data_IF_908405106305
#
_entry.id   IF_908405106305
#
_cell.length_a   1.000
_cell.length_b   1.000
_cell.length_c   1.000
_cell.angle_alpha   90.00
_cell.angle_beta   90.00
_cell.angle_gamma   90.00
#
_symmetry.space_group_name_H-M   'P 1'
#
loop_
_entity.id
_entity.type
_entity.pdbx_description
1 polymer ?
#
# COMPACT_ATOMS: atom_id res chain seq x y z
N UNK A 1 19.19 -9.96 4.44
CA UNK A 1 19.25 -10.41 3.75
C UNK A 1 17.82 -9.75 3.05
N UNK A 2 17.76 -8.69 2.45
CA UNK A 2 16.41 -7.63 2.37
C UNK A 2 15.32 -8.25 1.30
N UNK A 3 15.49 -9.41 0.75
CA UNK A 3 15.22 -9.72 -0.41
C UNK A 3 13.51 -10.44 -0.33
N UNK A 4 12.70 -10.11 0.46
CA UNK A 4 11.13 -10.56 0.55
C UNK A 4 10.57 -10.30 -0.47
N UNK A 5 10.49 -8.55 -0.75
CA UNK A 5 9.58 -8.23 -1.63
C UNK A 5 9.85 -8.81 -2.69
N UNK A 6 11.11 -8.16 -3.48
CA UNK A 6 11.67 -8.46 -4.63
C UNK A 6 11.49 -9.90 -5.41
N UNK A 7 11.77 -10.74 -4.61
CA UNK A 7 12.36 -11.89 -4.72
C UNK A 7 10.72 -12.51 -5.50
N UNK A 8 10.02 -12.40 -5.53
CA UNK A 8 8.52 -12.68 -6.05
C UNK A 8 8.22 -12.07 -7.50
N UNK A 9 9.20 -11.10 -7.71
CA UNK A 9 8.96 -10.06 -8.88
C UNK A 9 10.06 -10.62 -9.63
N UNK A 10 11.25 -11.34 -9.76
CA UNK A 10 12.31 -11.86 -10.01
C UNK A 10 11.67 -13.41 -10.83
N UNK A 11 10.46 -14.25 -9.57
CA UNK A 11 10.35 -15.20 -9.99
C UNK A 11 8.69 -15.11 -11.28
N UNK A 12 8.52 -14.30 -10.99
CA UNK A 12 7.36 -13.74 -12.45
C UNK A 12 7.69 -13.65 -13.29
N UNK A 13 9.21 -12.88 -13.37
CA UNK A 13 9.82 -12.51 -14.51
C UNK A 13 10.43 -13.55 -15.40
N UNK A 14 9.87 -14.61 -15.07
CA UNK A 14 10.44 -16.27 -15.88
C UNK A 14 9.12 -16.03 -16.40
N UNK A 15 9.29 -15.81 -18.06
CA UNK A 15 8.74 -16.10 -19.25
C UNK A 15 7.58 -16.38 -19.53
N UNK A 16 6.21 -17.24 -18.04
CA UNK A 16 5.30 -18.14 -18.86
C UNK A 16 4.06 -17.48 -18.44
N UNK A 17 3.96 -16.67 -17.27
CA UNK A 17 2.71 -15.99 -16.76
C UNK A 17 1.84 -15.24 -17.03
N UNK A 18 2.79 -14.35 -18.40
CA UNK A 18 2.52 -12.68 -18.88
C UNK A 18 2.81 -12.62 -20.29
N UNK A 19 3.86 -13.49 -20.79
CA UNK A 19 4.16 -13.24 -22.20
C UNK A 19 3.30 -14.51 -23.25
N UNK A 20 2.27 -15.43 -22.61
CA UNK A 20 1.66 -15.73 -23.53
C UNK A 20 1.15 -15.04 -24.43
N UNK A 21 0.11 -15.81 -25.65
CA UNK A 21 -0.32 -15.68 -26.46
C UNK A 21 -2.11 -15.04 -25.79
N UNK A 22 -1.99 -14.00 -25.12
CA UNK A 22 -3.05 -13.67 -24.24
C UNK A 22 -4.41 -13.61 -25.13
N UNK A 23 -5.52 -14.62 -25.29
CA UNK A 23 -6.66 -14.54 -25.79
C UNK A 23 -7.33 -13.60 -25.11
N UNK A 24 -9.03 -12.67 -25.61
CA UNK A 24 -9.59 -12.33 -25.42
C UNK A 24 -10.66 -13.12 -23.70
N UNK A 25 -10.07 -14.32 -24.43
CA UNK A 25 -11.10 -14.93 -23.10
C UNK A 25 -10.30 -15.23 -21.74
N UNK A 26 -8.77 -14.99 -21.77
CA UNK A 26 -7.81 -14.84 -20.45
C UNK A 26 -8.22 -13.43 -19.97
N UNK A 27 -8.68 -13.01 -20.62
CA UNK A 27 -8.73 -11.36 -19.83
C UNK A 27 -10.01 -11.40 -19.03
N UNK A 28 -11.17 -12.12 -19.72
CA UNK A 28 -12.30 -12.45 -18.76
C UNK A 28 -11.90 -13.51 -17.61
N UNK A 29 -10.88 -14.19 -17.66
CA UNK A 29 -10.55 -14.86 -16.46
C UNK A 29 -9.91 -14.00 -15.11
N UNK A 30 -9.69 -12.92 -16.00
CA UNK A 30 -8.87 -11.95 -14.66
C UNK A 30 -9.63 -11.79 -13.43
N UNK A 31 -11.42 -11.68 -14.04
CA UNK A 31 -12.43 -11.59 -12.99
C UNK A 31 -12.20 -12.64 -11.83
N UNK A 32 -11.83 -13.72 -12.51
CA UNK A 32 -12.11 -15.28 -11.00
C UNK A 32 -10.46 -15.72 -10.69
N UNK A 33 -9.72 -15.75 -11.62
CA UNK A 33 -8.35 -15.98 -10.94
C UNK A 33 -7.27 -14.40 -11.04
N UNK A 34 -6.90 -13.68 -10.34
CA UNK A 34 -5.90 -12.77 -9.65
C UNK A 34 -4.85 -13.54 -10.90
N UNK A 35 -4.45 -12.73 -11.75
CA UNK A 35 -2.91 -12.23 -12.12
C UNK A 35 -2.06 -11.37 -11.46
N UNK A 36 -0.78 -12.14 -11.01
CA UNK A 36 0.40 -11.67 -10.30
C UNK A 36 0.05 -10.41 -9.24
N UNK A 37 0.65 -9.49 -9.21
CA UNK A 37 0.23 -8.33 -8.24
C UNK A 37 -0.83 -7.77 -8.40
N UNK A 38 -2.22 -7.97 -8.98
CA UNK A 38 -3.07 -7.45 -8.92
C UNK A 38 -3.86 -8.61 -7.70
N UNK A 39 -3.94 -9.17 -7.35
CA UNK A 39 -4.38 -10.32 -5.70
C UNK A 39 -4.78 -9.23 -4.70
N UNK A 40 -3.67 -8.15 -4.77
CA UNK A 40 -3.78 -7.26 -3.65
C UNK A 40 -5.10 -6.18 -3.55
N UNK A 41 -5.31 -5.93 -5.15
CA UNK A 41 -6.64 -4.73 -5.28
C UNK A 41 -7.46 -5.27 -4.90
N UNK A 42 -7.96 -7.09 -5.19
CA UNK A 42 -9.06 -7.96 -5.20
C UNK A 42 -9.14 -7.98 -3.46
N UNK A 43 -7.81 -8.27 -2.36
CA UNK A 43 -8.41 -8.01 -1.10
C UNK A 43 -8.31 -7.17 -0.57
N UNK A 44 -8.15 -5.79 -1.18
CA UNK A 44 -8.41 -4.46 -0.86
C UNK A 44 -10.17 -4.26 -1.11
N UNK A 45 -10.28 -4.89 -2.16
CA UNK A 45 -11.60 -4.33 -2.44
C UNK A 45 -12.76 -5.16 -1.49
N UNK A 46 -12.53 -6.29 -1.51
CA UNK A 46 -13.28 -7.64 -0.61
C UNK A 46 -13.15 -7.16 0.74
N UNK A 47 -11.99 -6.12 1.06
CA UNK A 47 -11.89 -5.51 2.32
C UNK A 47 -12.96 -4.38 2.65
N UNK A 48 -12.52 -3.87 1.71
CA UNK A 48 -13.64 -2.30 2.02
C UNK A 48 -15.21 -2.71 1.69
N UNK A 49 -15.65 -3.80 0.71
CA UNK A 49 -16.85 -4.29 0.86
C UNK A 49 -17.77 -4.55 2.35
N UNK A 50 -16.59 -5.48 2.82
CA UNK A 50 -16.80 -6.19 4.36
C UNK A 50 -16.76 -5.18 5.00
N UNK A 51 -16.03 -4.67 4.97
CA UNK A 51 -15.91 -2.90 6.18
C UNK A 51 -17.53 -2.53 5.79
N UNK A 52 -17.87 -1.87 4.95
CA UNK A 52 -18.81 -1.35 4.55
C UNK A 52 -20.26 -2.01 5.27
N UNK A 53 -20.07 -2.90 5.08
CA UNK A 53 -21.25 -3.66 5.30
C UNK A 53 -21.49 -4.03 6.64
N UNK A 54 -20.57 -4.53 7.06
CA UNK A 54 -20.22 -5.03 8.56
C UNK A 54 -20.22 -3.63 10.01
N UNK A 55 -19.44 -2.59 9.42
CA UNK A 55 -18.78 -2.19 10.16
C UNK A 55 -19.70 -1.55 11.39
N UNK A 56 -20.74 -0.77 10.89
CA UNK A 56 -22.02 0.13 11.44
C UNK A 56 -22.42 -1.18 12.27
N UNK A 57 -22.51 -2.79 12.05
CA UNK A 57 -23.29 -3.53 12.84
C UNK A 57 -22.61 -3.86 14.13
N UNK A 58 -21.37 -3.98 13.55
CA UNK A 58 -20.79 -4.98 14.51
C UNK A 58 -19.13 -4.22 15.19
N UNK A 59 -18.74 -4.60 16.66
CA UNK A 59 -17.89 -3.92 17.27
C UNK A 59 -16.57 -3.70 16.34
N UNK A 60 -15.65 -3.39 16.61
CA UNK A 60 -14.72 -3.15 15.61
C UNK A 60 -13.44 -4.43 16.43
N UNK A 61 -13.29 -4.19 17.79
CA UNK A 61 -12.52 -5.70 18.57
C UNK A 61 -13.28 -6.61 18.04
N UNK A 62 -14.43 -7.12 17.42
CA UNK A 62 -15.02 -8.47 16.83
C UNK A 62 -14.34 -8.78 15.41
N UNK A 63 -14.60 -7.71 14.98
CA UNK A 63 -13.93 -7.41 13.41
C UNK A 63 -12.34 -8.02 13.24
N UNK A 64 -11.64 -7.47 14.40
CA UNK A 64 -9.96 -7.95 14.71
C UNK A 64 -10.03 -9.32 14.41
N UNK A 65 -10.67 -9.71 15.80
CA UNK A 65 -10.79 -11.39 16.34
C UNK A 65 -11.56 -11.90 15.26
N UNK A 66 -11.85 -11.60 14.30
CA UNK A 66 -12.87 -12.65 13.06
C UNK A 66 -11.49 -12.62 11.64
N UNK A 67 -11.19 -11.28 11.57
CA UNK A 67 -10.16 -11.34 10.76
C UNK A 67 -8.48 -11.97 11.29
N UNK A 68 -8.31 -12.26 12.43
CA UNK A 68 -7.17 -13.55 12.86
C UNK A 68 -7.91 -14.92 12.91
N UNK A 69 -9.06 -14.65 12.83
CA UNK A 69 -9.74 -16.69 13.45
C UNK A 69 -9.44 -16.98 11.65
N UNK A 70 -9.88 -16.02 10.88
CA UNK A 70 -9.60 -16.27 9.18
C UNK A 70 -8.18 -16.74 9.17
N UNK A 71 -7.38 -15.82 8.98
CA UNK A 71 -6.10 -15.74 8.64
C UNK A 71 -5.37 -17.13 9.66
N UNK A 72 -5.62 -17.35 11.05
CA UNK A 72 -5.42 -18.59 11.72
C UNK A 72 -5.60 -20.04 10.62
N UNK A 73 -6.95 -20.03 10.55
CA UNK A 73 -7.93 -20.96 9.81
C UNK A 73 -7.39 -21.40 8.70
N UNK A 74 -6.98 -19.92 7.38
CA UNK A 74 -6.58 -19.88 6.24
C UNK A 74 -5.28 -20.74 5.91
N UNK A 75 -4.28 -20.97 7.24
CA UNK A 75 -3.01 -21.53 7.40
C UNK A 75 -3.22 -22.97 7.35
N UNK A 76 -4.34 -23.75 7.60
CA UNK A 76 -4.48 -24.98 7.64
C UNK A 76 -4.96 -25.55 6.60
N UNK A 77 -5.75 -24.78 6.27
CA UNK A 77 -6.93 -25.78 5.71
C UNK A 77 -7.34 -25.05 3.86
N UNK A 78 -6.86 -23.52 3.88
CA UNK A 78 -7.68 -22.97 2.56
C UNK A 78 -6.40 -22.94 1.07
N UNK A 79 -6.85 -22.69 -0.10
CA UNK A 79 -5.95 -22.00 -1.13
C UNK A 79 -4.85 -20.92 -1.14
N UNK A 80 -4.19 -21.05 -1.60
CA UNK A 80 -2.95 -20.03 -1.53
C UNK A 80 -3.61 -18.19 -1.55
N UNK A 81 -4.44 -17.81 -2.81
CA UNK A 81 -5.85 -17.35 -2.62
C UNK A 81 -6.56 -16.73 -1.75
N UNK A 82 -7.27 -17.86 -1.05
CA UNK A 82 -7.79 -16.98 0.29
C UNK A 82 -7.29 -16.86 1.14
N UNK A 83 -6.27 -17.64 1.73
CA UNK A 83 -5.03 -17.27 3.06
C UNK A 83 -4.19 -15.57 2.00
N UNK A 84 -3.86 -15.34 1.28
CA UNK A 84 -3.36 -13.78 0.68
C UNK A 84 -4.70 -12.71 1.02
N UNK A 85 -5.64 -13.18 0.96
CA UNK A 85 -7.15 -12.22 0.92
C UNK A 85 -7.36 -12.02 2.63
N UNK A 86 -7.43 -13.06 3.46
CA UNK A 86 -7.35 -13.43 5.04
C UNK A 86 -6.05 -12.93 5.40
N UNK A 87 -5.21 -12.88 5.10
CA UNK A 87 -3.72 -12.59 5.75
C UNK A 87 -4.11 -10.47 5.46
N UNK A 88 -4.88 -10.10 4.02
CA UNK A 88 -4.99 -8.77 4.15
C UNK A 88 -6.16 -8.00 5.11
N UNK A 89 -6.87 -8.79 5.19
CA UNK A 89 -7.98 -9.07 6.09
C UNK A 89 -7.66 -8.10 7.39
N UNK A 90 -6.71 -9.23 7.98
CA UNK A 90 -6.87 -8.75 9.59
C UNK A 90 -6.10 -7.44 9.43
N UNK A 91 -4.70 -6.89 8.64
CA UNK A 91 -3.91 -6.23 9.20
C UNK A 91 -5.32 -4.75 8.52
N UNK A 92 -6.18 -5.04 7.61
CA UNK A 92 -7.42 -4.18 7.61
C UNK A 92 -8.23 -3.87 8.63
N UNK A 93 -8.65 -4.74 9.53
CA UNK A 93 -8.93 -4.19 10.15
C UNK A 93 -8.53 -3.84 11.37
N UNK A 94 -7.25 -4.28 11.90
CA UNK A 94 -6.55 -3.65 12.61
C UNK A 94 -6.12 -1.78 12.76
N UNK A 95 -5.58 -2.27 11.38
CA UNK A 95 -5.69 -0.14 10.63
C UNK A 95 -6.78 0.58 11.15
N UNK A 96 -8.04 0.00 10.70
CA UNK A 96 -9.69 0.48 10.85
C UNK A 96 -9.84 0.96 12.32
N UNK A 97 -9.72 -0.13 13.02
CA UNK A 97 -9.41 0.05 14.58
C UNK A 97 -8.41 0.69 15.39
N UNK A 98 -7.27 0.94 14.60
CA UNK A 98 -6.30 2.16 14.93
C UNK A 98 -6.87 3.77 14.58
N UNK A 99 -7.50 3.47 13.72
CA UNK A 99 -8.25 5.23 13.10
C UNK A 99 -8.93 5.30 14.18
N UNK A 100 -9.88 4.63 14.27
CA UNK A 100 -11.65 4.73 15.19
C UNK A 100 -10.97 5.08 16.62
N UNK A 101 -9.71 4.45 17.23
CA UNK A 101 -9.45 4.85 18.77
C UNK A 101 -8.48 5.68 18.28
N UNK A 102 -8.64 6.78 17.65
CA UNK A 102 -7.40 7.76 17.27
C UNK A 102 -5.83 7.53 17.73
N UNK A 103 -5.22 6.12 17.55
CA UNK A 103 -4.08 5.37 18.08
C UNK A 103 -2.91 6.08 17.83
N UNK A 104 -3.07 6.53 16.03
CA UNK A 104 -1.96 7.14 15.92
C UNK A 104 -1.71 8.29 16.50
N UNK A 105 -2.71 9.10 16.67
CA UNK A 105 -2.69 11.12 17.19
C UNK A 105 -2.09 10.29 18.35
N UNK A 106 -2.34 9.95 19.29
CA UNK A 106 -1.38 9.15 20.81
C UNK A 106 -0.17 9.25 20.69
N UNK A 107 0.09 7.75 20.00
CA UNK A 107 1.11 7.79 19.39
C UNK A 107 2.59 8.68 19.18
N UNK A 108 1.87 9.47 18.21
CA UNK A 108 2.17 10.44 17.96
C UNK A 108 2.59 11.80 18.01
N UNK A 109 1.82 11.69 19.75
CA UNK A 109 2.91 12.96 20.35
C UNK A 109 3.96 12.90 21.10
N UNK A 110 4.17 11.94 21.54
CA UNK A 110 5.44 12.30 22.15
C UNK A 110 6.72 11.73 21.10
N UNK A 111 7.56 12.02 21.64
CA UNK A 111 9.30 11.26 20.82
C UNK A 111 9.34 9.99 22.09
N UNK A 112 9.08 9.86 23.34
CA UNK A 112 9.45 8.55 24.11
C UNK A 112 8.56 7.30 23.73
N UNK A 113 7.03 7.71 22.55
CA UNK A 113 6.40 7.34 22.53
C UNK A 113 6.57 6.49 20.69
N UNK A 114 7.23 7.14 19.80
CA UNK A 114 7.57 6.65 18.71
C UNK A 114 8.33 6.19 18.84
N UNK A 115 9.68 6.31 19.47
CA UNK A 115 10.84 5.41 19.72
C UNK A 115 10.55 4.31 20.17
N UNK A 116 9.52 4.17 21.77
CA UNK A 116 9.50 2.75 21.96
C UNK A 116 8.62 2.03 21.14
N UNK A 117 7.72 2.49 19.70
CA UNK A 117 7.48 1.76 18.96
C UNK A 117 8.43 1.34 17.85
N UNK A 118 9.43 1.91 18.08
CA UNK A 118 10.57 1.70 16.73
C UNK A 118 11.41 0.55 17.58
N UNK A 119 11.69 0.53 18.87
CA UNK A 119 12.61 -0.51 19.20
C UNK A 119 11.41 -1.45 19.76
N UNK A 120 10.05 -1.67 19.89
CA UNK A 120 9.29 -2.98 19.84
C UNK A 120 8.93 -3.37 18.41
N UNK A 121 9.53 -2.53 17.40
CA UNK A 121 9.37 -2.69 16.17
C UNK A 121 10.10 -3.72 15.71
N UNK A 122 11.94 -3.48 16.23
CA UNK A 122 13.51 -3.99 16.06
C UNK A 122 13.19 -5.01 16.24
N UNK A 123 12.73 -5.06 18.12
CA UNK A 123 13.38 -6.12 18.81
C UNK A 123 12.12 -7.56 18.62
N UNK A 124 10.77 -7.57 17.80
CA UNK A 124 9.91 -8.11 17.04
C UNK A 124 10.76 -8.24 16.02
N UNK A 125 11.36 -7.65 14.89
CA UNK A 125 11.90 -8.15 13.81
C UNK A 125 13.11 -9.20 14.28
N UNK A 126 14.05 -8.48 15.26
CA UNK A 126 15.35 -9.38 15.42
C UNK A 126 14.45 -11.33 16.48
N UNK A 127 13.24 -11.05 16.96
CA UNK A 127 13.04 -11.85 17.37
C UNK A 127 12.43 -12.90 16.43
N UNK A 128 11.60 -12.53 15.47
CA UNK A 128 11.14 -13.06 14.55
C UNK A 128 12.11 -13.60 13.88
N UNK A 129 12.98 -12.94 13.51
CA UNK A 129 14.94 -13.55 13.03
C UNK A 129 15.22 -14.66 13.78
N UNK A 130 15.06 -14.30 14.94
CA UNK A 130 15.91 -15.69 15.92
C UNK A 130 15.25 -16.60 16.12
N UNK A 131 13.89 -16.78 16.55
CA UNK A 131 12.88 -17.66 16.07
C UNK A 131 12.38 -18.30 14.79
N UNK A 132 13.19 -18.37 13.58
CA UNK A 132 13.18 -18.86 12.06
C UNK A 132 11.91 -18.32 11.40
N UNK A 133 11.21 -17.62 12.34
CA UNK A 133 9.52 -17.04 12.00
C UNK A 133 9.26 -16.92 10.31
N UNK A 134 9.08 -18.03 9.56
CA UNK A 134 8.52 -17.63 7.82
C UNK A 134 8.72 -15.68 7.80
N UNK A 135 9.01 -15.53 6.83
CA UNK A 135 9.42 -14.30 6.58
C UNK A 135 8.10 -13.03 6.68
N UNK A 136 6.72 -14.02 5.56
CA UNK A 136 5.63 -13.48 5.65
C UNK A 136 5.07 -13.31 7.50
N UNK A 137 5.38 -13.55 8.20
CA UNK A 137 4.43 -13.98 9.62
C UNK A 137 4.90 -13.23 10.51
N UNK A 138 5.82 -11.98 10.81
CA UNK A 138 6.45 -11.55 11.67
C UNK A 138 5.66 -10.57 11.89
N UNK A 139 4.07 -11.13 12.29
CA UNK A 139 3.18 -10.23 13.13
C UNK A 139 3.46 -9.20 14.03
N UNK A 140 4.25 -9.32 14.70
CA UNK A 140 4.41 -8.51 15.84
C UNK A 140 5.43 -7.32 15.49
N UNK A 141 6.16 -7.36 14.76
CA UNK A 141 7.42 -6.98 14.00
C UNK A 141 6.38 -5.63 12.79
N UNK A 142 5.31 -6.76 12.45
CA UNK A 142 4.94 -5.34 11.43
C UNK A 142 3.67 -4.85 12.44
N UNK A 143 3.24 -4.85 13.86
CA UNK A 143 2.29 -4.55 14.19
C UNK A 143 2.79 -3.23 15.33
N UNK A 144 3.99 -3.39 14.98
CA UNK A 144 5.06 -2.27 15.94
C UNK A 144 5.02 -1.22 14.97
N UNK A 145 6.17 -1.79 13.98
CA UNK A 145 6.61 -1.27 12.86
C UNK A 145 6.08 0.16 12.18
N UNK A 146 4.91 -0.96 11.47
CA UNK A 146 4.18 -0.08 10.53
C UNK A 146 3.06 1.65 11.35
N UNK A 147 2.89 1.41 12.46
CA UNK A 147 2.38 2.84 13.64
C UNK A 147 3.51 3.48 13.67
N UNK A 148 4.84 2.52 13.82
CA UNK A 148 5.96 3.48 14.04
C UNK A 148 5.97 4.58 13.22
N UNK A 149 6.48 4.09 11.89
CA UNK A 149 6.48 4.66 10.71
C UNK A 149 5.54 5.84 10.54
N UNK A 150 4.27 5.45 10.76
CA UNK A 150 2.91 6.35 10.83
C UNK A 150 3.50 7.59 11.08
N UNK A 151 3.87 7.18 13.40
CA UNK A 151 3.74 7.98 14.10
C UNK A 151 5.00 8.96 13.88
N UNK A 152 5.69 8.36 13.08
CA UNK A 152 7.04 9.16 13.20
C UNK A 152 6.86 9.92 11.99
N UNK A 153 6.16 9.84 10.79
CA UNK A 153 5.67 10.59 9.60
C UNK A 153 4.64 12.21 9.89
N UNK A 154 3.60 11.56 11.05
CA UNK A 154 2.85 12.76 11.50
C UNK A 154 3.21 13.71 12.07
N UNK A 155 4.81 13.25 13.04
CA UNK A 155 5.36 13.96 14.00
C UNK A 155 5.94 14.80 12.80
N UNK A 156 7.19 14.31 11.92
CA UNK A 156 8.01 14.94 11.23
C UNK A 156 7.18 16.42 10.26
N UNK A 157 5.96 15.65 10.43
CA UNK A 157 5.02 16.59 9.56
C UNK A 157 4.62 17.75 10.26
N UNK A 158 4.30 17.26 11.70
CA UNK A 158 4.34 19.11 12.59
C UNK A 158 5.47 19.66 12.98
N UNK A 159 6.72 18.99 12.91
CA UNK A 159 8.05 19.46 13.28
C UNK A 159 8.32 20.29 12.03
N UNK A 160 7.91 20.03 10.98
CA UNK A 160 8.66 20.62 9.72
C UNK A 160 7.59 21.50 9.01
N UNK A 161 6.25 21.75 9.76
CA UNK A 161 5.17 22.49 9.26
C UNK A 161 6.00 23.70 8.91
N UNK A 162 5.71 23.92 7.49
CA UNK A 162 6.10 25.09 6.92
C UNK A 162 7.49 25.16 5.68
N UNK A 163 7.97 23.82 5.69
CA UNK A 163 8.81 23.80 4.85
C UNK A 163 8.17 23.41 3.10
N UNK A 164 9.11 24.22 2.70
CA UNK A 164 8.15 23.73 0.82
C UNK A 164 8.85 22.35 0.47
N UNK A 165 9.32 21.75 1.02
CA UNK A 165 9.20 19.90 1.32
C UNK A 165 8.41 19.35 1.60
N UNK A 166 7.96 20.02 2.46
CA UNK A 166 6.67 19.09 3.20
C UNK A 166 5.26 19.18 2.52
N UNK A 167 5.41 20.91 1.99
CA UNK A 167 4.39 20.37 0.33
C UNK A 167 4.44 19.63 -0.38
N UNK A 168 5.78 19.30 -1.14
CA UNK A 168 5.67 18.20 -1.77
C UNK A 168 5.48 17.01 -1.04
N UNK A 169 5.85 16.68 -0.31
CA UNK A 169 5.39 15.38 0.23
C UNK A 169 4.42 15.26 0.39
N UNK A 170 3.62 15.96 0.91
CA UNK A 170 2.05 16.09 0.99
C UNK A 170 1.19 15.80 0.16
N UNK A 171 1.88 16.67 -1.07
CA UNK A 171 1.38 16.54 -2.40
C UNK A 171 1.39 14.97 -2.82
N UNK A 172 2.73 14.58 -2.73
CA UNK A 172 2.49 13.35 -3.32
C UNK A 172 1.74 12.31 -2.57
N UNK A 173 1.94 12.63 -1.13
CA UNK A 173 0.65 11.57 -0.51
C UNK A 173 -0.62 11.72 -0.95
N UNK A 174 -0.84 12.93 -1.23
CA UNK A 174 -2.28 12.88 -1.45
C UNK A 174 -2.37 11.83 -3.32
N UNK A 175 -1.32 11.97 -3.87
CA UNK A 175 -1.77 11.32 -5.05
C UNK A 175 -1.46 9.63 -4.97
N UNK A 176 -1.05 9.77 -3.60
CA UNK A 176 -0.33 7.59 -3.04
C UNK A 176 -1.51 6.98 -3.98
N UNK A 177 -2.83 7.27 -3.98
CA UNK A 177 -3.95 6.23 -4.51
C UNK A 177 -4.07 6.55 -5.46
N UNK A 178 -3.77 7.24 -6.69
CA UNK A 178 -3.70 7.18 -8.09
C UNK A 178 -2.47 6.71 -8.38
N UNK A 179 -0.75 6.88 -7.95
CA UNK A 179 0.41 6.05 -8.09
C UNK A 179 -0.16 4.59 -7.63
N UNK A 180 -0.88 4.26 -6.53
CA UNK A 180 -1.10 2.82 -6.49
C UNK A 180 -1.83 2.18 -8.00
N UNK A 181 -2.71 2.82 -7.99
CA UNK A 181 -3.59 2.16 -9.34
C UNK A 181 -2.68 2.01 -10.63
N UNK A 182 -1.98 2.94 -11.37
CA UNK A 182 -1.25 3.21 -12.34
C UNK A 182 -0.06 2.70 -12.38
N UNK A 183 1.10 2.77 -11.18
CA UNK A 183 2.20 2.36 -11.37
C UNK A 183 1.95 0.97 -12.05
N UNK A 184 1.38 -0.17 -11.52
CA UNK A 184 1.09 -1.50 -12.35
C UNK A 184 1.11 -1.46 -13.92
N UNK A 185 0.38 -0.48 -14.23
CA UNK A 185 -0.12 -0.29 -15.79
C UNK A 185 1.45 0.54 -16.42
N UNK A 186 2.41 1.35 -15.71
CA UNK A 186 3.46 2.36 -16.01
C UNK A 186 4.13 1.15 -16.12
N UNK A 187 4.51 0.30 -14.85
CA UNK A 187 5.16 -0.67 -15.12
C UNK A 187 5.79 -1.95 -16.28
N UNK A 188 4.52 -2.00 -16.59
CA UNK A 188 3.49 -3.10 -17.40
C UNK A 188 4.34 -2.75 -18.79
N UNK A 189 3.60 -1.17 -19.29
CA UNK A 189 4.04 -0.70 -19.97
C UNK A 189 5.77 -0.07 -20.70
N UNK A 190 6.32 0.37 -19.77
CA UNK A 190 7.63 1.17 -19.50
C UNK A 190 8.01 -0.26 -19.31
N UNK A 191 8.35 -1.24 -19.02
CA UNK A 191 8.88 -2.78 -18.88
C UNK A 191 9.03 -3.51 -20.38
N UNK A 192 7.68 -3.31 -21.17
CA UNK A 192 7.55 -3.85 -22.57
C UNK A 192 8.32 -3.22 -23.29
N UNK A 193 8.54 -1.62 -22.95
CA UNK A 193 9.21 -0.75 -24.01
C UNK A 193 10.68 -0.82 -24.29
N UNK A 194 11.09 -0.87 -23.02
CA UNK A 194 12.70 -0.91 -22.21
C UNK A 194 13.28 -2.49 -23.20
N UNK A 195 12.56 -3.83 -22.82
CA UNK A 195 12.79 -4.79 -22.84
C UNK A 195 12.13 -5.59 -24.56
N UNK A 196 11.62 -4.72 -25.16
CA UNK A 196 10.95 -5.51 -26.66
C UNK A 196 11.57 -4.07 -27.41
N UNK A 197 11.66 -2.92 -27.37
CA UNK A 197 12.02 -2.11 -28.85
C UNK A 197 13.48 -1.53 -28.38
N UNK A 198 13.88 -1.60 -26.59
CA UNK A 198 15.00 -0.82 -26.77
C UNK A 198 16.43 -1.68 -26.14
N UNK A 199 15.61 -2.90 -26.51
CA UNK A 199 16.85 -4.40 -25.86
C UNK A 199 17.82 -4.14 -24.84
N UNK A 200 16.91 -3.70 -23.74
CA UNK A 200 18.03 -2.76 -22.64
C UNK A 200 17.63 -3.93 -21.27
N UNK A 201 19.19 -5.02 -20.99
CA UNK A 201 19.01 -5.88 -20.08
C UNK A 201 19.29 -5.73 -18.89
N UNK A 202 20.40 -4.89 -18.78
CA UNK A 202 20.56 -4.22 -17.71
C UNK A 202 19.54 -4.16 -16.43
N UNK A 203 20.22 -4.63 -15.20
CA UNK A 203 18.50 -4.95 -14.04
C UNK A 203 18.52 -3.21 -13.54
N UNK A 204 20.05 -3.07 -13.14
CA UNK A 204 20.08 -1.77 -13.07
C UNK A 204 19.52 -0.63 -13.20
N UNK A 205 19.90 -0.56 -14.84
CA UNK A 205 18.54 0.47 -15.25
C UNK A 205 17.54 0.27 -15.52
N UNK A 206 17.25 -0.83 -15.54
CA UNK A 206 15.70 -1.25 -15.63
C UNK A 206 14.94 -0.75 -14.25
N UNK A 207 15.70 -1.32 -12.60
CA UNK A 207 15.26 -1.38 -11.58
C UNK A 207 14.86 0.46 -11.35
N UNK A 208 15.91 0.99 -12.33
CA UNK A 208 15.91 2.88 -11.66
C UNK A 208 15.09 3.67 -12.43
N UNK A 209 15.40 3.33 -13.87
CA UNK A 209 13.76 3.85 -15.37
C UNK A 209 12.80 3.37 -14.42
N UNK A 210 12.11 2.57 -14.60
CA UNK A 210 10.93 1.37 -13.92
C UNK A 210 10.26 2.22 -12.46
N UNK A 211 11.63 2.50 -11.73
CA UNK A 211 10.90 3.32 -10.37
C UNK A 211 10.53 4.78 -10.68
N UNK A 212 11.18 5.06 -11.24
CA UNK A 212 11.25 6.98 -11.71
C UNK A 212 9.95 7.09 -12.32
N UNK A 213 9.78 5.97 -13.57
CA UNK A 213 8.43 6.43 -14.61
C UNK A 213 7.48 5.75 -13.47
N UNK A 214 7.03 4.78 -12.83
CA UNK A 214 6.58 4.41 -12.30
C UNK A 214 5.78 4.98 -11.04
N UNK A 215 6.42 5.80 -10.68
CA UNK A 215 6.01 7.61 -9.63
C UNK A 215 6.00 8.58 -9.76
N UNK A 216 6.79 9.16 -11.41
CA UNK A 216 6.62 10.23 -11.94
C UNK A 216 5.35 10.77 -12.83
N UNK A 217 5.40 9.29 -13.63
CA UNK A 217 4.19 9.59 -14.51
C UNK A 217 2.62 9.42 -14.05
N UNK A 218 2.33 8.82 -12.93
CA UNK A 218 1.28 8.35 -12.36
C UNK A 218 0.65 10.36 -11.51
N UNK A 219 1.89 10.58 -10.90
CA UNK A 219 1.90 11.89 -10.34
C UNK A 219 1.68 13.45 -11.46
N UNK A 220 2.23 13.15 -12.04
CA UNK A 220 1.87 14.00 -13.44
C UNK A 220 0.39 13.85 -14.12
N UNK A 221 -0.10 12.52 -14.10
CA UNK A 221 -1.30 12.28 -14.76
C UNK A 221 -2.18 12.86 -13.98
N UNK A 222 -2.58 12.85 -12.62
CA UNK A 222 -3.04 12.95 -11.25
C UNK A 222 -3.01 14.85 -11.19
N UNK A 223 -2.26 15.22 -11.61
CA UNK A 223 -2.09 16.39 -11.11
C UNK A 223 -2.31 17.60 -12.42
N UNK A 224 -2.50 16.49 -13.81
CA UNK A 224 -3.09 17.12 -14.72
C UNK A 224 -4.51 16.64 -14.82
N UNK A 225 -5.30 16.10 -14.56
CA UNK A 225 -6.21 15.18 -14.59
C UNK A 225 -7.05 16.52 -13.13
N UNK A 226 -6.59 16.53 -12.16
CA UNK A 226 -6.78 17.72 -11.38
C UNK A 226 -6.91 18.92 -11.74
N UNK A 227 -5.99 19.64 -12.74
CA UNK A 227 -5.86 21.03 -13.35
C UNK A 227 -7.18 20.96 -14.10
N UNK A 228 -7.53 20.05 -15.12
CA UNK A 228 -8.51 19.80 -15.87
C UNK A 228 -9.77 19.46 -15.48
N UNK A 229 -9.71 19.12 -14.22
CA UNK A 229 -11.36 18.81 -13.28
C UNK A 229 -11.70 17.90 -13.68
N UNK A 230 -11.55 16.91 -14.33
CA UNK A 230 -11.98 15.26 -14.75
C UNK A 230 -12.33 14.35 -13.27
N UNK A 231 -10.97 14.44 -12.61
CA UNK A 231 -11.01 14.03 -11.17
C UNK A 231 -12.08 12.93 -10.94
N UNK A 232 -13.13 13.45 -10.64
CA UNK A 232 -14.91 12.74 -10.74
C UNK A 232 -14.90 11.68 -11.87
N UNK A 233 -14.70 11.82 -12.71
CA UNK A 233 -14.60 11.19 -13.98
C UNK A 233 -13.79 9.53 -14.10
N UNK A 234 -12.39 10.12 -13.87
CA UNK A 234 -11.21 8.54 -14.20
C UNK A 234 -11.29 8.35 -12.51
N UNK A 235 -12.08 8.16 -11.69
CA UNK A 235 -12.20 7.21 -10.73
C UNK A 235 -10.96 7.91 -9.65
N UNK A 236 -10.12 8.86 -9.69
CA UNK A 236 -9.33 9.59 -8.74
C UNK A 236 -9.39 10.66 -8.14
N UNK A 237 -9.90 9.44 -6.80
CA UNK A 237 -10.20 10.51 -5.51
C UNK A 237 -8.83 11.36 -5.63
N UNK A 238 -9.07 12.89 -6.14
CA UNK A 238 -8.39 13.64 -5.53
C UNK A 238 -8.39 14.72 -4.35
N UNK A 239 -8.01 13.45 -3.24
CA UNK A 239 -7.53 14.68 -1.82
C UNK A 239 -6.71 15.69 -2.05
N UNK A 240 -6.24 16.47 -3.10
CA UNK A 240 -5.92 17.51 -3.60
C UNK A 240 -6.64 18.84 -3.81
N UNK A 241 -7.94 18.74 -3.89
CA UNK A 241 -8.87 19.53 -3.41
C UNK A 241 -9.28 19.60 -2.30
N UNK A 242 -9.08 18.60 -0.92
CA UNK A 242 -9.88 19.13 0.11
C UNK A 242 -7.58 19.96 0.76
N UNK A 243 -6.78 19.51 0.76
CA UNK A 243 -5.76 20.17 1.02
C UNK A 243 -5.75 21.74 0.70
N UNK A 244 -5.85 22.30 -0.54
CA UNK A 244 -6.20 23.42 -1.23
C UNK A 244 -7.01 24.58 -0.64
N UNK A 245 -8.44 23.12 0.52
CA UNK A 245 -9.53 24.23 1.27
C UNK A 245 -8.62 24.67 2.80
N UNK A 246 -8.13 23.86 3.22
CA UNK A 246 -7.49 23.74 4.49
C UNK A 246 -6.51 24.61 4.93
N UNK A 247 -5.67 24.99 3.49
CA UNK A 247 -4.76 25.45 3.35
C UNK A 247 -4.68 27.17 3.65
N UNK A 248 -6.06 27.11 3.09
CA UNK A 248 -6.75 28.75 2.62
C UNK A 248 -7.22 29.28 3.42
N UNK A 249 -8.09 28.32 4.75
CA UNK A 249 -8.53 28.54 5.75
C UNK A 249 -7.71 29.16 7.05
N UNK A 250 -6.36 28.21 7.21
CA UNK A 250 -5.17 28.56 7.76
C UNK A 250 -4.56 29.71 7.53
N UNK A 251 -4.67 30.56 6.66
CA UNK A 251 -3.93 31.75 6.12
C UNK A 251 -5.09 32.96 6.30
N UNK A 252 -5.98 32.87 6.16
CA UNK A 252 -7.00 33.77 6.87
C UNK A 252 -7.57 33.95 7.59
N UNK A 253 -6.97 33.21 8.99
CA UNK A 253 -7.22 33.00 10.74
C UNK A 253 -5.82 33.23 11.41
N UNK A 254 -4.85 33.54 10.42
CA UNK A 254 -3.74 34.32 10.88
C UNK A 254 -3.73 35.88 11.07
#
# INVERSE_FOLDING_TARGET
MVAAAGGGQIALARGDAVNGNLSVSDLFQIYWKPFGQFWFLYAMFFAQLISFLVWRRVRPLLLVFVGLLTFLGAFYALPKTIMLVSYGLFYFFVGMMAREMKLLEHLGRTWPSVVGLLLAGALGAVFCYVAGVPSYLPIPAALFMVPAVLALSIRLGHALAGGRSVALLVTIGQCSMGIFILHILVIGAVRLAMTKFLKVSDPAVLLTVLTLSATLIPVAVQLVAVRLGIDKLVGLPSSVKRGRGVLRKDVVAG
#
